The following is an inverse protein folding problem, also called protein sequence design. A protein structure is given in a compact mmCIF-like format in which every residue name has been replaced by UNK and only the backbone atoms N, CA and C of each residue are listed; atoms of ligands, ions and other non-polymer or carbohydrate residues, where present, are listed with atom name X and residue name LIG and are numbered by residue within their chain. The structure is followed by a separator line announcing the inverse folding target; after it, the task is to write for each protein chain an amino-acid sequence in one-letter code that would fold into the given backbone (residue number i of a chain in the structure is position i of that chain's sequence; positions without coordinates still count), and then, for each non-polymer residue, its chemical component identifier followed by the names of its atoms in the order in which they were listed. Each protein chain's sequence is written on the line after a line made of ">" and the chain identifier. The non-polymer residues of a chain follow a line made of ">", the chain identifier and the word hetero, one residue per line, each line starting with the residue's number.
data_IF_869923883625
#
_entry.id   IF_869923883625
#
_cell.length_a   1.000
_cell.length_b   1.000
_cell.length_c   1.000
_cell.angle_alpha   90.00
_cell.angle_beta   90.00
_cell.angle_gamma   90.00
#
_symmetry.space_group_name_H-M   'P 1'
#
loop_
_entity.id
_entity.type
_entity.pdbx_description
1 polymer ?
#
# COMPACT_ATOMS: atom_id res chain seq x y z
N UNK A 1 11.16 -57.76 22.31
CA UNK A 1 11.30 -55.99 22.57
C UNK A 1 11.74 -55.24 20.94
N UNK A 2 10.84 -55.13 20.10
CA UNK A 2 11.35 -54.41 18.63
C UNK A 2 9.76 -54.10 17.89
N UNK A 3 8.40 -54.26 18.88
CA UNK A 3 7.88 -53.27 18.18
C UNK A 3 7.71 -51.69 19.04
N UNK A 4 8.24 -51.65 20.15
CA UNK A 4 8.35 -50.34 20.46
C UNK A 4 9.30 -49.34 20.31
N UNK A 5 10.06 -49.87 19.33
CA UNK A 5 11.36 -48.69 19.11
C UNK A 5 10.53 -48.48 17.78
N UNK A 6 10.01 -49.31 16.77
CA UNK A 6 9.15 -48.75 15.75
C UNK A 6 7.80 -47.66 15.31
N UNK A 7 7.57 -48.04 16.57
CA UNK A 7 6.51 -46.88 16.49
C UNK A 7 6.79 -45.52 17.56
N UNK A 8 7.68 -45.47 18.24
CA UNK A 8 8.87 -44.28 18.36
C UNK A 8 8.75 -43.15 17.28
N UNK A 9 9.86 -43.97 16.55
CA UNK A 9 10.58 -43.11 15.23
C UNK A 9 9.47 -43.01 14.30
N UNK A 10 8.44 -43.65 14.03
CA UNK A 10 7.20 -43.10 13.15
C UNK A 10 6.07 -41.84 14.15
N UNK A 11 6.08 -41.84 15.34
CA UNK A 11 5.69 -40.82 15.67
C UNK A 11 6.45 -39.09 15.96
N UNK A 12 7.86 -39.09 15.92
CA UNK A 12 8.37 -38.41 15.87
C UNK A 12 8.48 -37.57 14.35
N UNK A 13 8.42 -38.40 13.25
CA UNK A 13 8.36 -37.95 12.28
C UNK A 13 6.98 -37.55 11.60
N UNK A 14 6.02 -37.91 12.23
CA UNK A 14 4.55 -37.39 12.36
C UNK A 14 4.56 -35.99 12.99
N UNK A 15 4.95 -36.25 14.16
CA UNK A 15 4.81 -34.73 14.86
C UNK A 15 6.27 -33.84 14.34
N UNK A 16 6.90 -33.90 13.40
CA UNK A 16 8.11 -33.01 12.97
C UNK A 16 6.89 -32.43 11.81
N UNK A 17 6.37 -33.25 11.25
CA UNK A 17 5.69 -32.68 9.60
C UNK A 17 4.32 -31.77 10.35
N UNK A 18 3.75 -32.35 11.38
CA UNK A 18 2.36 -31.27 11.75
C UNK A 18 3.24 -30.22 12.45
N UNK A 19 4.50 -30.40 12.86
CA UNK A 19 4.98 -28.77 13.51
C UNK A 19 5.80 -28.03 12.25
N UNK A 20 5.78 -28.42 11.37
CA UNK A 20 6.32 -27.72 9.74
C UNK A 20 5.51 -27.27 9.11
N UNK A 21 4.31 -27.98 9.25
CA UNK A 21 3.14 -27.30 8.50
C UNK A 21 2.27 -26.26 9.72
N UNK A 22 2.28 -26.77 10.51
CA UNK A 22 1.79 -25.43 11.68
C UNK A 22 2.91 -24.28 11.56
N UNK A 23 3.59 -24.06 11.68
CA UNK A 23 5.46 -23.28 11.49
C UNK A 23 5.02 -22.29 9.99
N UNK A 24 4.80 -22.99 8.77
CA UNK A 24 4.26 -22.90 7.55
C UNK A 24 3.05 -21.86 7.40
N UNK A 25 1.82 -22.68 8.59
CA UNK A 25 0.98 -21.92 8.27
C UNK A 25 0.65 -20.15 8.56
N UNK A 26 2.13 -19.66 8.77
CA UNK A 26 2.26 -18.28 8.77
C UNK A 26 2.21 -17.64 7.37
N UNK A 27 1.88 -18.35 6.37
CA UNK A 27 1.69 -18.23 4.83
C UNK A 27 0.95 -16.51 5.21
N UNK A 28 1.38 -15.64 5.33
CA UNK A 28 0.59 -14.18 5.60
C UNK A 28 -0.13 -13.97 4.33
N UNK A 29 -1.11 -14.14 4.84
CA UNK A 29 -2.72 -13.89 4.02
C UNK A 29 -2.88 -12.39 3.47
N UNK A 30 -2.45 -13.31 1.92
CA UNK A 30 -2.46 -11.97 1.03
C UNK A 30 -3.87 -11.03 1.30
N UNK A 31 -3.29 -9.98 1.52
CA UNK A 31 -4.82 -8.88 1.91
C UNK A 31 -4.78 -7.16 1.46
N UNK A 32 -5.90 -7.16 1.24
CA UNK A 32 -6.52 -5.52 0.76
C UNK A 32 -6.01 -4.97 1.73
N UNK A 33 -5.41 -4.01 1.56
CA UNK A 33 -5.43 -2.64 2.27
C UNK A 33 -5.35 -1.26 1.37
N UNK A 34 -6.49 -0.39 2.22
CA UNK A 34 -6.65 1.26 1.41
C UNK A 34 -5.68 1.54 2.19
N UNK A 35 -4.75 2.78 1.03
CA UNK A 35 -3.81 3.49 1.49
C UNK A 35 -4.49 4.65 1.71
N UNK A 36 -5.28 4.63 2.47
CA UNK A 36 -6.56 6.10 2.86
C UNK A 36 -5.52 6.95 3.89
N UNK A 37 -3.90 6.53 3.85
CA UNK A 37 -3.33 7.46 5.43
C UNK A 37 -2.36 7.82 4.40
N UNK A 38 -1.32 6.92 4.32
CA UNK A 38 -0.16 7.43 2.95
C UNK A 38 -0.19 6.54 1.90
N UNK A 39 0.78 6.44 1.19
CA UNK A 39 1.26 5.77 -0.37
C UNK A 39 2.15 6.48 -0.79
N UNK A 40 3.33 5.68 -0.74
CA UNK A 40 4.53 6.02 -1.56
C UNK A 40 5.35 5.03 -2.00
N UNK A 41 5.36 4.72 -3.25
CA UNK A 41 6.50 4.05 -3.99
C UNK A 41 7.93 3.90 -3.15
N UNK A 42 8.41 2.68 -3.27
CA UNK A 42 9.45 2.37 -2.68
C UNK A 42 10.89 2.50 -3.06
N UNK A 43 11.90 2.87 -2.88
CA UNK A 43 13.21 2.85 -3.79
C UNK A 43 14.23 2.43 -3.02
N UNK A 44 15.64 1.60 -3.89
CA UNK A 44 16.59 1.30 -3.40
C UNK A 44 17.32 2.51 -2.55
N UNK A 45 18.57 2.14 -2.20
CA UNK A 45 19.79 3.25 -2.09
C UNK A 45 20.41 3.92 -3.15
N UNK A 46 20.14 3.19 -4.45
CA UNK A 46 20.77 3.93 -5.76
C UNK A 46 19.23 4.69 -6.01
N UNK A 47 18.50 4.75 -5.43
CA UNK A 47 17.45 5.70 -6.11
C UNK A 47 16.36 4.94 -7.34
N UNK A 48 16.06 3.60 -7.53
CA UNK A 48 15.78 2.72 -8.40
C UNK A 48 14.71 1.91 -7.55
N UNK A 49 12.98 2.26 -8.29
CA UNK A 49 12.06 1.66 -7.72
C UNK A 49 11.99 0.09 -7.19
N UNK A 50 12.04 -0.12 -6.04
CA UNK A 50 11.57 -1.50 -5.59
C UNK A 50 10.51 -1.76 -6.11
N UNK A 51 10.45 -3.29 -5.93
CA UNK A 51 8.57 -3.29 -7.07
C UNK A 51 7.28 -2.96 -5.79
N UNK A 52 7.70 -2.69 -4.85
CA UNK A 52 6.87 -2.64 -3.15
C UNK A 52 6.68 -1.34 -3.24
N UNK A 53 5.42 -0.68 -2.52
CA UNK A 53 4.98 0.49 -2.21
C UNK A 53 5.05 0.56 -0.76
N UNK A 54 5.10 1.70 -0.03
CA UNK A 54 4.17 2.04 1.40
C UNK A 54 3.18 2.33 1.19
N UNK A 55 2.32 1.64 2.02
CA UNK A 55 0.60 1.70 1.99
C UNK A 55 0.16 1.58 3.78
N UNK A 56 -0.05 2.77 3.93
CA UNK A 56 -0.75 3.29 5.78
C UNK A 56 -2.32 3.33 5.63
N UNK A 57 -3.17 2.41 5.99
CA UNK A 57 -4.41 2.75 6.54
C UNK A 57 -4.24 3.50 7.38
N UNK A 58 -5.32 4.16 7.37
CA UNK A 58 -6.42 5.40 8.58
C UNK A 58 -6.34 4.24 9.29
N UNK A 59 -6.95 3.13 9.57
CA UNK A 59 -7.88 2.34 10.23
C UNK A 59 -6.37 1.61 11.07
N UNK A 60 -5.24 1.55 10.75
CA UNK A 60 -4.05 0.98 11.54
C UNK A 60 -3.16 1.99 11.02
N UNK A 61 -3.21 3.60 11.50
CA UNK A 61 -1.50 4.36 11.09
C UNK A 61 -0.26 4.08 11.35
N UNK A 62 -0.02 3.29 12.16
CA UNK A 62 1.07 2.41 12.72
C UNK A 62 1.78 1.74 12.24
N UNK A 63 1.24 0.98 11.07
CA UNK A 63 1.79 -0.22 10.35
C UNK A 63 1.56 0.17 8.79
N UNK A 64 2.68 0.32 8.38
CA UNK A 64 3.46 0.77 6.97
C UNK A 64 3.23 -0.96 6.57
N UNK A 65 2.80 -1.31 5.31
CA UNK A 65 2.55 -2.24 4.56
C UNK A 65 3.20 -2.22 3.35
N UNK A 66 4.23 -3.46 3.16
CA UNK A 66 5.00 -3.27 2.41
C UNK A 66 4.29 -4.03 0.82
N UNK A 67 3.06 -3.36 0.27
CA UNK A 67 2.75 -3.90 -0.85
C UNK A 67 3.37 -3.56 -2.23
N UNK A 68 2.87 -4.98 -3.02
CA UNK A 68 3.28 -5.18 -4.54
C UNK A 68 2.56 -3.82 -5.44
N UNK A 69 3.75 -2.83 -5.77
CA UNK A 69 3.45 -1.85 -6.80
C UNK A 69 2.24 -1.52 -7.77
N UNK A 70 2.40 -2.76 -8.40
CA UNK A 70 1.93 -3.35 -9.85
C UNK A 70 0.29 -3.40 -9.35
N UNK A 71 -0.30 -4.10 -7.67
CA UNK A 71 -1.58 -4.21 -7.55
C UNK A 71 -2.24 -2.48 -6.76
N UNK A 72 -1.69 -1.66 -6.71
CA UNK A 72 -1.92 -0.57 -6.54
C UNK A 72 -2.79 0.22 -7.31
N UNK A 73 -4.18 0.29 -7.06
CA UNK A 73 -4.90 0.99 -7.89
C UNK A 73 -6.16 1.58 -7.27
N UNK A 74 -6.91 2.70 -8.00
CA UNK A 74 -8.15 2.89 -7.37
C UNK A 74 -9.25 2.08 -8.10
N UNK A 75 -9.93 1.20 -7.54
CA UNK A 75 -10.67 0.25 -8.19
C UNK A 75 -12.13 0.88 -7.57
N UNK A 76 -12.95 1.49 -8.34
CA UNK A 76 -14.44 1.79 -8.09
C UNK A 76 -15.59 0.79 -9.44
N UNK A 77 -16.42 0.97 -8.91
CA UNK A 77 -16.70 -0.48 -9.73
C UNK A 77 -17.39 0.45 -11.36
N UNK A 78 -16.33 -0.32 -12.05
CA UNK A 78 -16.53 -0.13 -13.26
C UNK A 78 -15.57 1.22 -14.24
N UNK A 79 -14.60 1.26 -13.26
CA UNK A 79 -13.14 2.12 -13.42
C UNK A 79 -11.70 1.49 -12.59
N UNK A 80 -11.02 1.37 -13.14
CA UNK A 80 -9.52 1.14 -12.81
C UNK A 80 -8.56 2.41 -13.18
N UNK A 81 -8.16 2.85 -12.50
CA UNK A 81 -6.94 3.85 -12.08
C UNK A 81 -5.20 3.15 -11.48
N UNK A 82 -4.85 2.88 -12.64
CA UNK A 82 -3.02 2.26 -11.83
C UNK A 82 -2.68 3.46 -11.11
N UNK A 83 -1.74 2.92 -10.14
CA UNK A 83 -1.40 3.93 -8.80
C UNK A 83 -0.58 4.95 -9.97
N UNK A 84 0.25 4.69 -11.38
CA UNK A 84 1.40 5.68 -12.37
C UNK A 84 0.28 7.00 -12.64
N UNK A 85 -1.12 6.45 -12.64
CA UNK A 85 -2.17 7.38 -13.19
C UNK A 85 -3.06 8.20 -12.32
N UNK A 86 -2.66 8.14 -11.10
CA UNK A 86 -3.24 8.74 -10.34
C UNK A 86 -3.08 10.29 -10.39
N UNK A 87 -4.03 10.85 -10.58
CA UNK A 87 -3.73 12.92 -10.50
C UNK A 87 -4.92 13.17 -9.44
N UNK A 88 -4.60 14.37 -8.98
CA UNK A 88 -5.43 15.08 -8.53
C UNK A 88 -5.13 16.40 -8.98
N UNK A 89 -6.59 17.49 -8.80
CA UNK A 89 -6.75 18.67 -9.30
C UNK A 89 -6.75 19.99 -8.52
N UNK A 90 -6.32 21.18 -8.88
CA UNK A 90 -6.09 22.31 -8.52
C UNK A 90 -5.59 22.58 -7.32
N UNK A 91 -4.87 21.61 -6.97
CA UNK A 91 -4.32 22.25 -5.84
C UNK A 91 -2.77 23.24 -5.52
N UNK A 92 -2.45 23.72 -4.78
CA UNK A 92 -1.84 24.57 -4.06
C UNK A 92 -0.78 24.18 -2.80
N UNK A 93 0.35 25.41 -2.70
CA UNK A 93 1.47 24.90 -2.51
C UNK A 93 1.24 25.75 -1.26
N UNK A 94 0.43 26.95 -0.99
CA UNK A 94 0.45 27.92 -0.15
C UNK A 94 -1.20 28.55 0.76
N UNK A 95 -1.57 29.04 -0.69
CA UNK A 95 -2.60 29.49 -0.71
C UNK A 95 -4.07 28.69 -0.88
N UNK A 96 -4.87 28.35 0.04
CA UNK A 96 -6.26 27.50 -0.38
C UNK A 96 -6.66 28.50 -1.39
N UNK A 97 -7.38 28.98 -1.65
CA UNK A 97 -8.17 30.15 -2.34
C UNK A 97 -7.42 30.41 -3.91
N UNK A 98 -6.43 30.09 -4.20
CA UNK A 98 -5.34 30.41 -5.38
C UNK A 98 -4.51 29.24 -5.40
N UNK A 99 -5.33 28.02 -6.36
CA UNK A 99 -4.66 26.85 -6.85
C UNK A 99 -3.78 27.44 -7.32
N UNK A 100 -2.43 26.77 -7.95
CA UNK A 100 -1.07 27.42 -8.57
C UNK A 100 -0.87 26.01 -9.54
N UNK A 101 -1.19 24.96 -8.90
CA UNK A 101 -1.10 23.79 -9.17
C UNK A 101 -2.51 22.84 -10.62
N UNK A 102 -2.77 23.51 -11.78
CA UNK A 102 -3.95 22.64 -12.06
C UNK A 102 -4.08 21.20 -11.88
N UNK A 103 -2.84 20.59 -12.10
CA UNK A 103 -2.65 19.10 -12.11
C UNK A 103 -1.46 18.48 -11.21
N UNK A 104 -1.60 17.77 -10.37
CA UNK A 104 -0.64 16.89 -9.56
C UNK A 104 -0.44 15.44 -10.41
N UNK A 105 0.34 15.46 -10.81
CA UNK A 105 0.61 14.01 -10.88
C UNK A 105 1.55 12.96 -9.88
N UNK A 106 0.45 12.20 -9.66
CA UNK A 106 0.92 11.65 -7.91
C UNK A 106 2.31 10.74 -7.81
N UNK A 107 3.31 10.83 -7.09
CA UNK A 107 4.61 9.97 -6.95
C UNK A 107 3.92 9.32 -5.63
N UNK A 108 3.70 10.31 -4.51
CA UNK A 108 3.24 9.93 -3.26
C UNK A 108 2.18 10.61 -2.63
N UNK A 109 1.55 10.11 -1.44
CA UNK A 109 1.03 11.15 -0.75
C UNK A 109 0.35 11.06 0.68
N UNK A 110 0.03 11.96 1.38
CA UNK A 110 -0.46 11.67 2.88
C UNK A 110 -1.77 12.35 2.64
N UNK A 111 -3.13 11.78 3.69
CA UNK A 111 -4.52 12.13 3.57
C UNK A 111 -4.16 12.63 4.62
N UNK A 112 -5.15 13.82 5.27
CA UNK A 112 -5.80 14.56 5.77
C UNK A 112 -6.98 14.69 5.96
N UNK A 113 -7.79 15.73 6.99
CA UNK A 113 -9.30 15.57 7.24
C UNK A 113 -10.10 16.24 6.38
N UNK A 114 -9.37 17.16 5.43
CA UNK A 114 -10.26 17.90 4.47
C UNK A 114 -9.18 18.42 3.03
N UNK A 115 -8.03 17.51 3.24
CA UNK A 115 -7.00 17.72 1.79
C UNK A 115 -5.54 16.52 1.49
N UNK A 116 -6.10 16.22 0.15
CA UNK A 116 -4.36 15.42 0.46
C UNK A 116 -3.38 16.54 0.39
N UNK A 117 -2.24 15.97 0.53
CA UNK A 117 -0.93 16.36 0.39
C UNK A 117 -0.51 15.50 -0.23
N UNK A 118 0.06 15.61 -1.65
CA UNK A 118 0.50 14.91 -3.00
C UNK A 118 1.90 15.70 -3.30
N UNK A 119 2.71 14.54 -3.73
CA UNK A 119 4.29 14.72 -4.05
C UNK A 119 3.78 14.54 -5.82
N UNK A 120 4.48 15.89 -6.56
CA UNK A 120 4.11 16.39 -8.01
C UNK A 120 5.50 14.81 -8.26
N UNK A 121 5.03 14.45 -9.28
CA UNK A 121 6.23 13.65 -9.76
C UNK A 121 7.45 14.77 -10.91
N UNK A 122 6.47 15.25 -11.45
CA UNK A 122 7.61 15.90 -12.37
C UNK A 122 8.86 16.98 -11.20
N UNK A 123 8.17 18.15 -10.55
CA UNK A 123 8.78 18.68 -10.15
C UNK A 123 8.99 18.60 -8.66
N UNK A 124 8.77 17.35 -7.93
CA UNK A 124 8.68 16.85 -6.29
C UNK A 124 8.44 17.47 -5.30
N UNK A 125 7.94 18.62 -5.47
CA UNK A 125 7.29 19.25 -4.56
C UNK A 125 5.76 18.94 -4.07
N UNK A 126 5.31 19.72 -3.00
CA UNK A 126 4.26 18.98 -2.49
C UNK A 126 2.94 19.53 -2.37
N UNK A 127 1.92 19.44 -2.91
CA UNK A 127 0.78 20.39 -3.20
C UNK A 127 -0.10 19.51 -2.19
N UNK A 128 -1.16 20.53 -2.14
CA UNK A 128 -2.33 20.48 -1.02
C UNK A 128 -3.33 20.45 -2.46
N UNK A 129 -4.44 19.05 -1.79
CA UNK A 129 -5.15 18.79 -3.06
C UNK A 129 -6.97 19.04 -2.01
N UNK A 130 -7.31 20.05 -1.97
CA UNK A 130 -8.69 19.84 -1.12
C UNK A 130 -9.97 19.22 -1.67
N UNK A 131 -10.31 17.92 -0.77
CA UNK A 131 -11.24 17.10 -1.11
C UNK A 131 -12.56 17.88 -2.02
N UNK A 132 -13.10 18.77 -1.33
CA UNK A 132 -14.24 19.66 -1.99
C UNK A 132 -14.06 20.15 -2.99
N UNK A 133 -13.34 20.63 -3.34
CA UNK A 133 -12.56 21.64 -4.60
C UNK A 133 -13.17 20.77 -6.17
N UNK A 134 -12.69 19.50 -6.27
CA UNK A 134 -12.63 19.00 -7.37
C UNK A 134 -12.65 17.33 -6.73
N UNK A 135 -13.63 16.39 -7.31
CA UNK A 135 -14.34 14.85 -7.40
C UNK A 135 -12.67 14.05 -7.63
N UNK A 136 -12.12 13.22 -6.76
CA UNK A 136 -11.37 12.45 -7.75
C UNK A 136 -10.13 13.02 -6.88
N UNK A 137 -9.50 13.92 -6.19
CA UNK A 137 -9.44 14.51 -4.73
C UNK A 137 -8.98 13.95 -4.25
N UNK A 138 -10.28 13.15 -3.60
CA UNK A 138 -11.19 12.61 -2.15
C UNK A 138 -10.43 10.61 -2.50
N UNK A 139 -9.72 10.57 -3.48
CA UNK A 139 -9.57 8.62 -4.10
C UNK A 139 -8.47 8.74 -3.11
N UNK A 140 -8.58 7.55 -2.72
CA UNK A 140 -7.23 6.66 -2.33
C UNK A 140 -6.71 5.40 -3.40
N UNK A 141 -5.80 4.74 -3.08
CA UNK A 141 -5.19 3.95 -3.72
C UNK A 141 -5.56 2.36 -2.86
N UNK A 142 -6.20 1.37 -3.28
CA UNK A 142 -6.22 0.46 -2.53
C UNK A 142 -5.30 -1.09 -3.10
N UNK A 143 -4.29 -0.92 -2.65
CA UNK A 143 -3.00 -2.41 -3.10
C UNK A 143 -3.61 -4.05 -2.58
N UNK A 144 -3.81 -4.82 -3.14
CA UNK A 144 -4.07 -6.39 -2.81
C UNK A 144 -2.50 -6.69 -2.77
N UNK A 145 -2.73 -8.01 -2.05
CA UNK A 145 -1.74 -9.30 -2.05
C UNK A 145 -0.29 -8.33 -1.52
N UNK A 146 -0.93 -7.65 -0.36
CA UNK A 146 -0.05 -6.82 0.88
C UNK A 146 0.20 -7.84 2.04
N UNK A 147 1.91 -8.41 2.27
CA UNK A 147 2.01 -9.14 3.49
C UNK A 147 1.54 -8.50 4.74
#
# INVERSE_FOLDING_TARGET
>A
MSIMNFLRGRFTTFALLTLILGLHSGQVAARQVACDAHFAPLYDPAGNHVTTASCISQSKPHQDNHCPINTCSITYPGSYTHWWDLKFHNCYEGDPMNPDKPTVAVEQYFRYGSYVAAQDREDKNFYKCDYQRVQGNDFWLTCYDCP
#
